data_IF_452748922182
#
_entry.id   IF_452748922182
#
_cell.length_a   1.000
_cell.length_b   1.000
_cell.length_c   1.000
_cell.angle_alpha   90.00
_cell.angle_beta   90.00
_cell.angle_gamma   90.00
#
_symmetry.space_group_name_H-M   'P 1'
#
loop_
_entity.id
_entity.type
_entity.pdbx_description
1 polymer ?
#
# COMPACT_ATOMS: atom_id res chain seq x y z
N UNK A 1 -6.25 -11.65 -2.38
CA UNK A 1 -5.02 -11.34 -1.34
C UNK A 1 -5.70 -10.20 -0.45
N UNK A 2 -5.80 -9.38 -1.60
CA UNK A 2 -6.08 -7.72 -0.92
C UNK A 2 -7.15 -7.68 -0.03
N UNK A 3 -8.18 -8.39 -0.10
CA UNK A 3 -9.36 -8.45 0.89
C UNK A 3 -8.21 -9.04 2.39
N UNK A 4 -7.20 -10.23 2.41
CA UNK A 4 -6.85 -10.53 3.64
C UNK A 4 -5.98 -9.58 4.01
N UNK A 5 -5.41 -8.49 3.33
CA UNK A 5 -4.23 -7.93 4.10
C UNK A 5 -5.23 -6.61 4.59
N UNK A 6 -6.46 -6.11 4.00
CA UNK A 6 -7.54 -5.06 4.29
C UNK A 6 -7.56 -5.74 5.67
N UNK A 7 -7.97 -6.96 5.81
CA UNK A 7 -8.93 -7.41 7.33
C UNK A 7 -7.96 -7.61 8.03
N UNK A 8 -6.36 -7.95 8.00
CA UNK A 8 -4.82 -7.73 8.94
C UNK A 8 -4.50 -5.94 8.98
N UNK A 9 -5.10 -5.25 8.00
CA UNK A 9 -4.89 -3.67 8.63
C UNK A 9 -5.77 -3.64 9.71
N UNK A 10 -7.61 -4.16 9.57
CA UNK A 10 -8.46 -3.56 10.25
C UNK A 10 -8.23 -4.04 11.79
N UNK A 11 -7.59 -5.11 11.56
CA UNK A 11 -7.36 -6.07 13.20
C UNK A 11 -6.50 -5.00 13.89
N UNK A 12 -5.32 -4.75 12.76
CA UNK A 12 -4.45 -3.38 13.50
C UNK A 12 -4.98 -2.49 13.91
N UNK A 13 -5.98 -1.51 13.63
CA UNK A 13 -6.84 -0.54 13.85
C UNK A 13 -7.03 -0.66 15.33
N UNK A 14 -7.81 -1.79 15.46
CA UNK A 14 -8.04 -2.42 17.31
C UNK A 14 -7.11 -2.07 18.09
N UNK A 15 -6.19 -2.91 17.99
CA UNK A 15 -4.74 -2.29 18.72
C UNK A 15 -4.19 -1.57 19.14
N UNK A 16 -4.41 -0.68 17.81
CA UNK A 16 -3.58 0.82 17.57
C UNK A 16 -4.27 1.98 17.00
N UNK A 17 -4.33 2.67 18.02
CA UNK A 17 -5.97 3.59 17.68
C UNK A 17 -5.62 5.08 16.89
N UNK A 18 -4.35 4.81 16.89
CA UNK A 18 -4.33 6.31 15.96
C UNK A 18 -3.51 5.32 14.76
N UNK A 19 -3.94 4.47 14.51
CA UNK A 19 -3.39 3.57 12.79
C UNK A 19 -4.91 3.72 12.09
N UNK A 20 -4.36 4.12 10.75
CA UNK A 20 -5.44 4.66 9.88
C UNK A 20 -4.99 4.23 8.77
N UNK A 21 -5.91 3.52 7.59
CA UNK A 21 -5.82 3.21 6.24
C UNK A 21 -6.65 3.74 5.08
N UNK A 22 -6.37 3.95 4.33
CA UNK A 22 -7.07 4.53 2.85
C UNK A 22 -6.40 3.95 1.59
N UNK A 23 -6.93 3.65 0.13
CA UNK A 23 -6.70 3.85 -0.82
C UNK A 23 -6.41 4.97 -1.21
N UNK A 24 -5.57 4.63 -2.31
CA UNK A 24 -4.74 6.41 -3.28
C UNK A 24 -5.11 5.70 -4.49
N UNK A 25 -5.29 6.86 -5.62
CA UNK A 25 -5.43 7.12 -6.75
C UNK A 25 -5.20 8.47 -6.92
N UNK A 26 -4.11 8.56 -8.10
CA UNK A 26 -4.34 9.98 -8.67
C UNK A 26 -5.11 10.12 -10.16
N UNK A 27 -4.71 10.88 -10.18
CA UNK A 27 -5.76 12.18 -11.61
C UNK A 27 -5.25 11.01 -12.60
N UNK A 28 -3.97 10.03 -13.19
CA UNK A 28 -3.60 9.61 -14.13
C UNK A 28 -4.36 7.97 -14.02
N UNK A 29 -4.46 7.88 -12.85
CA UNK A 29 -5.29 6.36 -12.65
C UNK A 29 -4.30 5.52 -12.25
N UNK A 30 -3.04 5.89 -11.54
CA UNK A 30 -2.42 4.94 -10.75
C UNK A 30 -3.24 5.17 -9.56
N UNK A 31 -2.78 3.92 -8.99
CA UNK A 31 -3.22 3.23 -8.09
C UNK A 31 -2.58 2.50 -6.72
N UNK A 32 -2.76 2.39 -5.21
CA UNK A 32 -2.07 2.00 -4.35
C UNK A 32 -2.70 1.96 -3.45
N UNK A 33 -3.37 0.18 -3.51
CA UNK A 33 -4.41 -0.47 -2.71
C UNK A 33 -4.27 -0.13 -0.93
N UNK A 34 -3.30 0.36 -0.46
CA UNK A 34 -3.33 1.11 1.35
C UNK A 34 -2.35 2.03 1.56
N UNK A 35 -2.38 3.16 1.94
CA UNK A 35 -1.73 3.63 2.21
C UNK A 35 -2.40 4.17 3.95
N UNK A 36 -1.10 3.16 4.76
CA UNK A 36 -1.38 3.28 6.36
C UNK A 36 -0.90 4.46 6.90
N UNK A 37 -1.70 5.35 8.00
CA UNK A 37 -1.47 6.58 8.66
C UNK A 37 -1.26 5.75 9.76
N UNK A 38 -0.09 6.54 10.45
CA UNK A 38 -0.31 6.46 12.18
C UNK A 38 -0.32 8.00 12.92
N UNK A 39 -0.96 8.08 13.24
CA UNK A 39 -1.22 9.83 13.48
C UNK A 39 -1.16 10.56 12.67
N UNK A 40 -0.20 11.19 12.99
CA UNK A 40 -0.04 12.45 11.70
C UNK A 40 0.82 11.86 10.62
N UNK A 41 1.59 11.13 10.52
CA UNK A 41 2.91 10.26 10.08
C UNK A 41 2.27 9.36 8.65
N UNK A 42 2.27 9.30 7.38
CA UNK A 42 2.40 8.09 6.68
C UNK A 42 3.56 7.25 6.89
N UNK A 43 2.86 5.79 7.12
CA UNK A 43 4.27 5.10 8.10
C UNK A 43 4.30 4.03 6.79
N UNK A 44 3.30 3.23 6.10
CA UNK A 44 3.96 2.45 4.90
C UNK A 44 3.15 2.72 3.51
N UNK A 45 3.29 2.35 2.75
CA UNK A 45 2.22 2.19 1.04
C UNK A 45 2.18 0.87 0.66
N UNK A 46 1.23 0.08 0.76
CA UNK A 46 1.41 -1.39 0.55
C UNK A 46 0.39 -1.59 -1.01
N UNK A 47 1.32 -2.10 -2.00
CA UNK A 47 0.71 -2.80 -3.14
C UNK A 47 0.41 -4.43 -2.95
N UNK A 48 -0.60 -4.88 -3.21
CA UNK A 48 -0.95 -6.39 -3.21
C UNK A 48 -1.12 -7.07 -4.72
N UNK A 49 -0.54 -7.96 -5.09
CA UNK A 49 -0.13 -8.47 -6.30
C UNK A 49 -0.32 -9.76 -6.36
N UNK A 50 -1.15 -10.59 -7.21
CA UNK A 50 -0.62 -11.97 -7.39
C UNK A 50 0.41 -12.49 -7.70
N UNK A 51 1.14 -11.63 -8.52
CA UNK A 51 2.40 -12.36 -9.35
C UNK A 51 3.86 -12.37 -7.99
N UNK A 52 4.60 -13.31 -8.33
CA UNK A 52 5.01 -13.94 -7.47
C UNK A 52 6.68 -13.01 -8.36
N UNK A 53 6.94 -13.02 -9.16
CA UNK A 53 8.32 -12.59 -9.74
C UNK A 53 8.66 -11.10 -10.01
N UNK A 54 9.59 -10.62 -9.52
CA UNK A 54 9.61 -9.11 -9.67
C UNK A 54 9.87 -9.07 -11.26
N UNK A 55 9.70 -9.68 -12.59
CA UNK A 55 9.83 -9.35 -13.68
C UNK A 55 8.39 -9.52 -14.02
N UNK A 56 7.36 -10.12 -13.11
CA UNK A 56 5.79 -10.13 -13.51
C UNK A 56 5.43 -8.89 -12.60
N UNK A 57 5.83 -8.63 -11.93
CA UNK A 57 4.98 -7.72 -11.40
C UNK A 57 4.89 -6.42 -12.45
N UNK A 58 3.97 -6.17 -12.70
CA UNK A 58 3.18 -4.91 -13.50
C UNK A 58 4.80 -3.99 -13.15
N UNK A 59 5.41 -2.97 -13.90
CA UNK A 59 6.04 -2.09 -14.25
C UNK A 59 4.77 -0.71 -13.60
N UNK A 60 4.05 -0.86 -14.01
CA UNK A 60 2.81 0.43 -13.70
C UNK A 60 2.62 -0.16 -12.02
N UNK A 61 2.53 -1.09 -11.57
CA UNK A 61 2.12 -1.28 -9.90
C UNK A 61 3.33 -0.73 -9.21
N UNK A 62 4.53 -1.18 -10.07
CA UNK A 62 5.59 -0.58 -8.69
C UNK A 62 5.81 1.31 -9.14
N UNK A 63 5.86 1.61 -9.92
CA UNK A 63 5.51 2.86 -10.66
C UNK A 63 4.56 3.78 -9.63
N UNK A 64 3.63 3.10 -9.53
CA UNK A 64 2.46 3.80 -9.04
C UNK A 64 2.62 3.96 -7.85
N UNK A 65 3.06 2.85 -7.24
CA UNK A 65 4.01 2.81 -5.57
C UNK A 65 4.98 3.73 -5.79
N UNK A 66 5.84 3.69 -6.16
CA UNK A 66 7.05 4.91 -6.20
C UNK A 66 6.46 6.36 -6.30
N UNK A 67 6.09 6.64 -7.09
CA UNK A 67 4.78 7.62 -7.38
C UNK A 67 4.33 8.16 -6.16
N UNK A 68 3.14 7.54 -5.69
CA UNK A 68 2.59 7.70 -4.10
C UNK A 68 3.36 7.92 -3.17
N UNK A 69 4.61 6.98 -3.04
CA UNK A 69 5.93 7.19 -1.95
C UNK A 69 6.58 8.69 -2.39
N UNK A 70 6.90 9.29 -3.44
CA UNK A 70 7.28 10.24 -3.61
C UNK A 70 5.98 11.33 -2.99
N UNK A 71 5.89 11.45 -3.44
CA UNK A 71 4.05 12.87 -3.09
C UNK A 71 3.94 12.53 -1.72
N UNK A 72 3.66 11.38 -1.57
CA UNK A 72 2.92 11.36 0.51
C UNK A 72 4.39 11.46 1.46
N UNK A 73 5.62 11.55 0.82
CA UNK A 73 7.16 11.89 1.23
C UNK A 73 7.33 10.46 2.31
N UNK A 74 6.76 9.10 1.76
CA UNK A 74 6.82 8.02 1.85
C UNK A 74 7.81 7.21 2.08
N UNK A 75 8.74 6.52 2.66
CA UNK A 75 9.84 5.77 1.63
C UNK A 75 9.73 4.33 2.18
N UNK A 76 8.71 3.91 2.77
CA UNK A 76 8.40 2.49 3.54
C UNK A 76 7.22 2.04 2.47
N UNK A 77 7.60 1.10 1.35
CA UNK A 77 6.97 0.80 0.46
C UNK A 77 7.35 -0.67 0.45
N UNK A 78 6.08 -1.35 0.21
CA UNK A 78 5.48 -2.88 0.54
C UNK A 78 4.68 -2.92 -0.92
N UNK A 79 5.26 -4.25 -1.89
CA UNK A 79 4.87 -5.30 -2.16
C UNK A 79 4.35 -6.50 -1.86
N UNK A 80 3.21 -6.95 -1.26
CA UNK A 80 2.43 -8.23 -1.14
C UNK A 80 2.61 -8.97 -1.77
N UNK A 81 2.88 -10.21 -2.18
CA UNK A 81 3.26 -11.17 -2.89
C UNK A 81 2.74 -12.28 -2.43
N UNK A 82 1.53 -13.62 -4.11
CA UNK A 82 0.85 -14.52 -3.08
C UNK A 82 1.95 -15.74 -2.59
N UNK A 83 3.20 -15.72 -3.24
CA UNK A 83 4.07 -17.11 -2.67
C UNK A 83 5.16 -16.06 -1.86
#
# INVERSE_FOLDING_TARGET
MENTVFLDLLRETNRKPLLHFYYWKDYHGGEVDFVVKEGPKISRLIQVTYESGRDEIERREVKSLIKAGKELKCKNLLVITWD
#
